data_IF_852944255785
#
_entry.id   IF_852944255785
#
_cell.length_a   1.000
_cell.length_b   1.000
_cell.length_c   1.000
_cell.angle_alpha   90.00
_cell.angle_beta   90.00
_cell.angle_gamma   90.00
#
_symmetry.space_group_name_H-M   'P 1'
#
loop_
_entity.id
_entity.type
_entity.pdbx_description
1 polymer ?
#
# COMPACT_ATOMS: atom_id res chain seq x y z
N UNK A 1 -55.09 -0.53 -17.46
CA UNK A 1 -54.70 0.80 -17.34
C UNK A 1 -53.17 0.51 -17.44
N UNK A 2 -52.49 0.21 -18.46
CA UNK A 2 -51.43 0.12 -18.72
C UNK A 2 -50.46 1.31 -19.32
N UNK A 3 -49.66 1.53 -17.74
CA UNK A 3 -48.89 3.09 -17.71
C UNK A 3 -47.64 2.54 -18.61
N UNK A 4 -47.59 3.65 -19.73
CA UNK A 4 -46.44 3.60 -20.40
C UNK A 4 -45.21 4.22 -19.63
N UNK A 5 -44.48 3.56 -19.68
CA UNK A 5 -42.87 3.64 -19.27
C UNK A 5 -42.83 4.51 -20.17
N UNK A 6 -42.26 5.86 -19.60
CA UNK A 6 -41.74 7.12 -20.49
C UNK A 6 -40.38 6.38 -20.88
N UNK A 7 -39.86 6.75 -22.13
CA UNK A 7 -38.45 6.50 -22.91
C UNK A 7 -37.78 6.44 -21.89
N UNK A 8 -37.88 8.02 -21.16
CA UNK A 8 -36.49 8.14 -19.75
C UNK A 8 -36.50 6.77 -18.50
N UNK A 9 -37.52 6.79 -18.43
CA UNK A 9 -38.04 5.36 -17.91
C UNK A 9 -36.96 4.24 -18.28
N UNK A 10 -36.88 3.82 -19.64
CA UNK A 10 -36.13 2.51 -20.00
C UNK A 10 -35.02 2.83 -19.64
N UNK A 11 -34.17 4.60 -20.12
CA UNK A 11 -32.68 4.82 -19.75
C UNK A 11 -31.77 4.43 -18.63
N UNK A 12 -33.05 4.34 -17.36
CA UNK A 12 -32.51 3.91 -16.08
C UNK A 12 -32.52 2.98 -16.08
N UNK A 13 -33.31 1.94 -16.57
CA UNK A 13 -33.34 0.57 -16.15
C UNK A 13 -32.20 -0.05 -16.59
N UNK A 14 -31.75 0.68 -17.90
CA UNK A 14 -30.39 -0.01 -18.64
C UNK A 14 -29.09 0.34 -17.58
N UNK A 15 -28.98 1.54 -16.99
CA UNK A 15 -27.62 1.69 -16.39
C UNK A 15 -27.53 0.92 -14.84
N UNK A 16 -28.37 0.53 -14.56
CA UNK A 16 -28.15 -0.40 -13.34
C UNK A 16 -28.02 -2.17 -13.83
N UNK A 17 -27.37 -1.97 -14.90
CA UNK A 17 -27.25 -3.71 -15.54
C UNK A 17 -25.45 -3.49 -15.22
N UNK A 18 -24.64 -2.78 -14.42
CA UNK A 18 -23.00 -2.48 -14.92
C UNK A 18 -22.50 -3.08 -13.48
N UNK A 19 -23.08 -3.20 -12.28
CA UNK A 19 -22.85 -3.31 -11.05
C UNK A 19 -23.21 -4.80 -10.47
N UNK A 20 -22.17 -5.73 -9.97
CA UNK A 20 -21.15 -6.15 -9.92
C UNK A 20 -20.34 -7.64 -10.51
N UNK A 21 -20.22 -7.93 -11.59
CA UNK A 21 -18.80 -8.55 -11.51
C UNK A 21 -17.54 -7.68 -11.64
N UNK A 22 -17.61 -7.52 -9.68
CA UNK A 22 -16.02 -6.45 -9.14
C UNK A 22 -15.57 -8.59 -9.34
N UNK A 23 -14.53 -8.29 -10.10
CA UNK A 23 -13.62 -9.35 -10.34
C UNK A 23 -12.87 -10.03 -9.00
N UNK A 24 -13.04 -11.02 -8.79
CA UNK A 24 -12.32 -11.59 -7.55
C UNK A 24 -10.98 -11.81 -8.03
N UNK A 25 -10.18 -10.26 -8.45
CA UNK A 25 -8.84 -10.55 -8.40
C UNK A 25 -8.65 -11.03 -7.20
N UNK A 26 -7.91 -12.52 -7.07
CA UNK A 26 -7.45 -13.53 -6.22
C UNK A 26 -6.12 -12.07 -5.72
N UNK A 27 -5.69 -11.95 -4.30
CA UNK A 27 -4.27 -11.30 -3.84
C UNK A 27 -3.57 -11.72 -4.89
N UNK A 28 -2.52 -10.70 -5.60
CA UNK A 28 -1.52 -10.82 -6.50
C UNK A 28 -0.99 -11.02 -5.29
N UNK A 29 -0.10 -12.56 -4.94
CA UNK A 29 0.91 -12.57 -3.63
C UNK A 29 2.03 -11.91 -4.11
N UNK A 30 2.72 -10.22 -4.00
CA UNK A 30 3.51 -9.98 -4.64
C UNK A 30 4.73 -10.27 -2.93
N UNK A 31 5.14 -11.25 -3.61
CA UNK A 31 6.87 -11.60 -2.72
C UNK A 31 8.01 -10.32 -2.79
N UNK A 32 7.92 -9.79 -1.93
CA UNK A 32 9.44 -8.68 -2.18
C UNK A 32 10.70 -9.10 -2.06
N UNK A 33 11.40 -8.55 -3.06
CA UNK A 33 12.40 -9.34 -3.05
C UNK A 33 13.69 -9.22 -1.96
N UNK A 34 14.00 -10.33 -1.16
CA UNK A 34 15.15 -9.87 -0.40
C UNK A 34 16.12 -8.90 -0.26
N UNK A 35 15.84 -8.15 0.59
CA UNK A 35 16.54 -6.81 0.46
C UNK A 35 16.18 -5.78 -0.35
N UNK A 36 15.20 -5.73 -0.49
CA UNK A 36 14.18 -4.57 -1.61
C UNK A 36 14.15 -3.25 -0.98
N UNK A 37 13.72 -3.86 0.98
CA UNK A 37 13.81 -2.65 2.10
C UNK A 37 15.11 -2.38 2.34
N UNK A 38 15.81 -1.18 2.39
CA UNK A 38 16.69 -0.81 2.35
C UNK A 38 16.86 -0.58 4.22
N UNK A 39 15.99 -0.67 4.83
CA UNK A 39 15.50 -0.67 6.02
C UNK A 39 16.00 -1.62 6.66
N UNK A 40 16.60 -2.82 6.25
CA UNK A 40 17.04 -4.19 6.23
C UNK A 40 18.34 -4.49 6.20
N UNK A 41 18.90 -3.31 5.44
CA UNK A 41 20.37 -3.88 5.11
C UNK A 41 21.56 -3.71 6.32
N UNK A 42 21.03 -3.14 7.61
CA UNK A 42 21.43 -2.79 9.03
C UNK A 42 21.82 -1.33 8.98
N UNK A 43 22.30 -1.13 10.47
CA UNK A 43 22.91 0.37 11.16
C UNK A 43 23.86 1.00 10.20
N UNK A 44 24.56 0.14 9.72
CA UNK A 44 25.64 1.26 8.31
C UNK A 44 23.79 1.99 7.50
N UNK A 45 23.58 1.76 7.25
CA UNK A 45 22.50 2.22 6.29
C UNK A 45 21.83 3.35 6.89
N UNK A 46 20.91 2.90 7.95
CA UNK A 46 20.21 3.41 8.71
C UNK A 46 20.47 5.01 9.76
N UNK A 47 21.85 4.26 9.72
CA UNK A 47 22.98 5.58 10.74
C UNK A 47 23.34 6.28 9.92
N UNK A 48 23.41 6.04 8.61
CA UNK A 48 24.78 6.72 8.03
C UNK A 48 24.32 8.17 7.34
N UNK A 49 22.73 8.77 8.05
CA UNK A 49 22.17 10.78 8.03
C UNK A 49 21.24 10.28 8.62
N UNK A 50 20.43 11.58 9.04
CA UNK A 50 18.58 11.70 9.76
C UNK A 50 17.69 11.39 8.23
N UNK A 51 18.02 11.59 7.54
CA UNK A 51 17.01 11.00 5.76
C UNK A 51 16.89 9.35 6.48
N UNK A 52 17.75 8.82 6.41
CA UNK A 52 17.51 7.40 6.16
C UNK A 52 17.20 6.92 7.60
N UNK A 53 17.57 7.49 8.68
CA UNK A 53 16.75 7.40 10.05
C UNK A 53 15.24 7.58 9.96
N UNK A 54 15.06 8.48 9.68
CA UNK A 54 14.00 9.18 9.15
C UNK A 54 12.80 8.30 8.43
N UNK A 55 13.60 7.78 7.40
CA UNK A 55 12.70 6.81 6.40
C UNK A 55 12.57 5.58 6.97
N UNK A 56 13.99 5.08 7.72
CA UNK A 56 13.23 3.57 8.69
C UNK A 56 12.62 3.54 10.13
N UNK A 57 12.24 5.03 10.28
CA UNK A 57 11.54 5.41 11.92
C UNK A 57 12.64 4.88 12.65
N UNK A 58 14.13 5.21 12.82
CA UNK A 58 14.95 4.94 13.66
C UNK A 58 15.03 6.49 14.47
N UNK A 59 15.51 6.28 15.40
CA UNK A 59 16.22 6.94 16.83
C UNK A 59 17.36 7.37 16.51
N UNK A 60 18.11 8.88 17.04
CA UNK A 60 19.24 8.94 17.40
C UNK A 60 19.52 7.95 18.67
N UNK A 61 18.91 7.75 19.50
CA UNK A 61 19.30 6.70 20.47
C UNK A 61 19.79 5.19 20.28
N UNK A 62 18.99 4.68 19.26
CA UNK A 62 19.59 3.46 18.46
C UNK A 62 20.36 3.41 17.74
N UNK A 63 20.55 4.34 17.36
CA UNK A 63 22.16 4.75 16.43
C UNK A 63 23.35 4.47 17.29
N UNK A 64 23.56 4.97 18.45
CA UNK A 64 23.90 5.57 19.64
C UNK A 64 23.84 4.09 20.08
N UNK A 65 23.38 3.48 20.31
CA UNK A 65 23.31 2.19 21.43
C UNK A 65 23.89 1.00 20.74
N UNK A 66 23.67 1.36 19.21
CA UNK A 66 24.30 0.43 18.04
C UNK A 66 26.03 0.48 18.42
N UNK A 67 26.21 1.85 17.99
CA UNK A 67 27.42 2.36 18.25
C UNK A 67 28.07 1.88 19.42
N UNK A 68 28.10 2.18 20.36
CA UNK A 68 28.49 1.69 21.92
C UNK A 68 28.66 0.13 22.00
N UNK A 69 27.61 -0.94 21.32
CA UNK A 69 27.33 -1.63 21.72
C UNK A 69 28.81 -3.07 20.69
N UNK A 70 29.35 -1.56 19.78
CA UNK A 70 30.72 -1.91 19.22
C UNK A 70 31.74 -2.02 19.81
N UNK A 71 31.83 -1.19 20.99
CA UNK A 71 33.21 -1.21 21.86
C UNK A 71 32.91 -1.92 23.23
#
# INVERSE_FOLDING_TARGET
>A
MHNPISLSGLLVLISLSTNSLVHASSPEMVIPLLGSNPCTWGPSFWCANEENMKRCGVTQEECEKYANDLY
#
